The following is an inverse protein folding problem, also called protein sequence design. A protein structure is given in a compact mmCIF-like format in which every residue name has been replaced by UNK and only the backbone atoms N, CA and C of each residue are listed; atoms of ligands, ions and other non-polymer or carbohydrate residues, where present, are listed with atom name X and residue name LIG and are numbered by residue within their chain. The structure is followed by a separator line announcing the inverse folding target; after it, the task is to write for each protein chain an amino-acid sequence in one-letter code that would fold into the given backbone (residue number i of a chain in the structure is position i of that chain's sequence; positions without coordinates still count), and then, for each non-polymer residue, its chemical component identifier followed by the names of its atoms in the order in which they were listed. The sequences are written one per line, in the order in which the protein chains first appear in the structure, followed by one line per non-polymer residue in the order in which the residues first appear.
data_IF_153355445766
#
_entry.id   IF_153355445766
#
_cell.length_a   1.000
_cell.length_b   1.000
_cell.length_c   1.000
_cell.angle_alpha   90.00
_cell.angle_beta   90.00
_cell.angle_gamma   90.00
#
_symmetry.space_group_name_H-M   'P 1'
#
loop_
_entity.id
_entity.type
_entity.pdbx_description
1 polymer ?
#
# COMPACT_ATOMS: atom_id res chain seq x y z
N UNK A 1 -7.37 3.94 17.38
CA UNK A 1 -6.89 2.23 16.57
C UNK A 1 -5.96 1.46 17.61
N UNK A 2 -6.65 -0.16 17.57
CA UNK A 2 -5.67 -1.03 18.10
C UNK A 2 -4.58 -0.94 17.73
N UNK A 3 -3.44 -1.78 18.49
CA UNK A 3 -2.32 -1.99 18.60
C UNK A 3 -1.80 -2.62 17.78
N UNK A 4 -0.99 -2.51 16.45
CA UNK A 4 -0.54 -3.35 15.90
C UNK A 4 0.05 -4.65 16.44
N UNK A 5 -0.17 -5.76 15.62
CA UNK A 5 0.17 -6.95 16.13
C UNK A 5 0.85 -7.99 14.84
N UNK A 6 1.50 -7.19 13.61
CA UNK A 6 2.06 -7.87 12.58
C UNK A 6 1.13 -8.20 11.92
N UNK A 7 2.22 -8.56 10.86
CA UNK A 7 0.50 -9.77 9.59
C UNK A 7 -0.14 -10.97 10.16
N UNK A 8 -1.41 -10.31 9.00
CA UNK A 8 -2.19 -11.41 9.72
C UNK A 8 -2.42 -13.08 9.01
N UNK A 9 -1.61 -12.65 8.31
CA UNK A 9 -1.30 -13.96 7.27
C UNK A 9 -0.03 -15.08 7.62
N UNK A 10 0.20 -16.36 7.19
CA UNK A 10 1.36 -16.62 6.43
C UNK A 10 2.06 -16.24 5.11
N UNK A 11 3.53 -16.12 5.90
CA UNK A 11 4.17 -15.78 4.72
C UNK A 11 5.54 -17.01 4.02
N UNK A 12 5.16 -17.35 2.86
CA UNK A 12 6.20 -18.26 2.10
C UNK A 12 7.30 -17.69 1.61
N UNK A 13 8.66 -16.99 1.94
CA UNK A 13 9.88 -16.52 1.26
C UNK A 13 10.08 -17.20 0.58
N UNK A 14 10.20 -17.07 -1.01
CA UNK A 14 11.02 -17.27 -1.80
C UNK A 14 12.58 -16.82 -2.35
N UNK A 15 13.46 -17.76 -2.85
CA UNK A 15 14.55 -17.22 -2.95
C UNK A 15 14.69 -16.66 -4.27
N UNK A 16 14.37 -15.13 -4.24
CA UNK A 16 14.61 -13.81 -5.92
C UNK A 16 15.30 -12.96 -5.33
N UNK A 17 16.17 -12.33 -6.41
CA UNK A 17 16.65 -11.29 -6.23
C UNK A 17 15.06 -10.38 -6.61
N UNK A 18 15.60 -9.10 -5.78
CA UNK A 18 14.50 -7.72 -5.87
C UNK A 18 14.96 -7.17 -7.09
N UNK A 19 14.36 -6.58 -8.32
CA UNK A 19 14.28 -5.79 -9.30
C UNK A 19 15.32 -4.63 -8.95
N UNK A 20 16.50 -4.39 -9.18
CA UNK A 20 17.37 -3.28 -8.67
C UNK A 20 17.05 -1.98 -9.03
N UNK A 21 17.11 -1.71 -10.45
CA UNK A 21 16.64 -0.81 -10.53
C UNK A 21 14.72 0.18 -9.83
N UNK A 22 14.14 -0.80 -10.62
CA UNK A 22 12.72 -0.46 -9.74
C UNK A 22 12.66 -0.42 -8.08
N UNK A 23 13.21 -0.81 -7.14
CA UNK A 23 13.81 -1.12 -6.02
C UNK A 23 14.42 0.18 -5.78
N UNK A 24 15.32 0.88 -6.15
CA UNK A 24 15.87 2.43 -6.25
C UNK A 24 14.64 3.43 -6.54
N UNK A 25 14.12 3.46 -7.82
CA UNK A 25 12.72 4.06 -8.22
C UNK A 25 11.74 3.90 -7.02
N UNK A 26 11.39 3.17 -6.54
CA UNK A 26 10.97 3.10 -5.24
C UNK A 26 10.82 3.72 -3.88
N UNK A 27 12.04 3.39 -4.01
CA UNK A 27 12.88 3.82 -2.42
C UNK A 27 12.97 5.71 -2.83
N UNK A 28 13.09 6.16 -3.62
CA UNK A 28 13.14 7.11 -4.25
C UNK A 28 11.63 8.24 -3.84
N UNK A 29 10.58 7.14 -4.57
CA UNK A 29 9.39 7.67 -4.73
C UNK A 29 8.81 7.43 -3.35
N UNK A 30 9.24 6.92 -2.36
CA UNK A 30 8.58 6.65 -1.08
C UNK A 30 9.32 7.66 -0.40
N UNK A 31 10.22 7.98 -0.70
CA UNK A 31 11.04 9.10 0.23
C UNK A 31 10.35 10.69 -0.25
N UNK A 32 10.01 11.41 -1.45
CA UNK A 32 9.66 12.16 -1.72
C UNK A 32 7.98 12.26 -1.62
N UNK A 33 7.35 11.06 -1.70
CA UNK A 33 6.23 11.18 -0.62
C UNK A 33 6.25 11.11 0.52
N UNK A 34 7.19 10.84 1.41
CA UNK A 34 6.82 11.17 2.48
C UNK A 34 7.47 11.97 3.35
N UNK A 35 8.60 13.16 2.78
CA UNK A 35 8.66 14.07 2.94
C UNK A 35 7.43 15.16 2.23
N UNK A 36 6.44 14.90 1.16
CA UNK A 36 5.54 15.64 1.23
C UNK A 36 4.14 15.54 2.00
N UNK A 37 3.92 14.47 2.87
CA UNK A 37 2.98 13.75 3.59
C UNK A 37 3.25 14.35 5.01
N UNK A 38 4.49 13.81 5.62
CA UNK A 38 5.01 14.17 6.80
C UNK A 38 4.60 12.88 8.01
N UNK A 39 4.93 12.24 7.83
CA UNK A 39 4.00 10.85 8.68
C UNK A 39 4.50 11.04 9.94
N UNK A 40 3.23 11.14 10.80
CA UNK A 40 3.56 11.15 12.21
C UNK A 40 3.67 9.48 12.55
N UNK A 41 4.63 8.64 12.55
CA UNK A 41 4.92 7.41 12.97
C UNK A 41 4.83 6.44 11.56
N UNK A 42 4.46 5.08 12.01
CA UNK A 42 3.96 4.22 11.06
C UNK A 42 1.87 4.34 10.85
N UNK A 43 2.02 5.16 9.57
CA UNK A 43 1.19 5.66 9.23
C UNK A 43 0.48 5.41 7.94
N UNK A 44 0.92 4.62 7.43
CA UNK A 44 0.30 3.54 6.01
C UNK A 44 2.02 2.98 4.84
N UNK A 45 1.51 2.76 3.96
CA UNK A 45 2.33 2.05 2.83
C UNK A 45 2.29 2.33 1.50
N UNK A 46 3.06 2.67 0.93
CA UNK A 46 3.19 2.40 -0.75
C UNK A 46 3.62 0.75 -1.23
N UNK A 47 3.14 0.55 -2.30
CA UNK A 47 3.32 -0.25 -3.45
C UNK A 47 3.51 0.64 -5.06
N UNK A 48 4.47 -0.36 -5.20
CA UNK A 48 4.62 -0.27 -7.18
C UNK A 48 5.11 -1.71 -7.53
N UNK A 49 4.04 -1.36 -9.11
CA UNK A 49 3.66 -3.16 -9.67
C UNK A 49 5.39 -2.90 -10.28
N UNK A 50 5.82 -4.06 -10.24
CA UNK A 50 6.67 -4.13 -10.73
C UNK A 50 6.44 -5.31 -12.55
N UNK A 51 7.15 -6.25 -12.90
CA UNK A 51 7.07 -7.36 -13.69
C UNK A 51 7.19 -8.37 -12.83
N UNK A 52 5.51 -9.27 -12.93
CA UNK A 52 5.23 -10.44 -12.18
C UNK A 52 4.96 -10.10 -10.32
N UNK A 53 4.81 -9.02 -10.43
CA UNK A 53 4.67 -8.36 -9.43
C UNK A 53 4.25 -7.26 -8.22
N UNK A 54 4.56 -6.56 -6.99
CA UNK A 54 5.07 -5.24 -6.60
C UNK A 54 5.72 -5.32 -5.37
N UNK A 55 6.84 -3.98 -5.57
CA UNK A 55 7.48 -3.88 -4.21
C UNK A 55 6.22 -3.38 -3.26
N UNK A 56 6.65 -3.60 -2.35
CA UNK A 56 6.22 -2.96 -1.31
C UNK A 56 6.89 -2.68 0.44
N UNK A 57 6.88 -1.98 1.23
CA UNK A 57 7.60 -1.81 2.26
C UNK A 57 7.57 -3.31 3.04
N UNK A 58 8.70 -3.61 3.96
CA UNK A 58 8.30 -4.27 5.27
C UNK A 58 7.49 -3.82 6.36
N UNK A 59 6.62 -5.06 7.07
CA UNK A 59 5.82 -4.92 7.97
C UNK A 59 6.66 -4.16 9.20
N UNK A 60 5.72 -2.46 9.76
CA UNK A 60 6.76 -2.11 10.96
C UNK A 60 7.61 -1.37 10.23
N UNK A 61 7.87 -0.99 9.09
CA UNK A 61 9.16 0.12 8.46
C UNK A 61 8.32 1.40 8.26
N UNK A 62 8.47 2.22 8.64
CA UNK A 62 7.87 3.74 8.62
C UNK A 62 8.57 3.91 7.09
N UNK A 63 7.51 4.66 6.38
CA UNK A 63 7.69 5.76 5.53
C UNK A 63 8.67 6.76 5.84
N UNK A 64 9.70 7.03 4.28
CA UNK A 64 10.27 7.83 4.47
C UNK A 64 11.76 7.44 5.33
N UNK A 65 11.77 6.42 5.90
CA UNK A 65 13.36 5.57 6.65
C UNK A 65 13.66 4.62 6.01
N UNK A 66 12.77 3.84 4.77
CA UNK A 66 13.38 2.85 3.63
C UNK A 66 14.78 2.36 3.05
N UNK A 67 15.45 1.53 3.81
CA UNK A 67 16.27 1.16 3.06
C UNK A 67 16.00 -0.08 1.81
N UNK A 68 17.05 -0.48 0.88
CA UNK A 68 16.86 -1.78 0.09
C UNK A 68 16.26 -2.97 0.79
N UNK A 69 16.95 -3.45 2.30
CA UNK A 69 16.50 -4.22 3.22
C UNK A 69 14.76 -4.19 3.48
N UNK A 70 14.33 -3.29 3.10
CA UNK A 70 13.31 -2.67 4.20
C UNK A 70 12.18 -3.18 3.17
N UNK A 71 12.50 -3.71 1.63
CA UNK A 71 11.57 -3.72 0.27
C UNK A 71 11.42 -4.89 0.34
N UNK A 72 10.33 -5.59 -0.06
CA UNK A 72 9.60 -6.91 -0.26
C UNK A 72 8.96 -7.06 -1.70
N UNK A 73 9.47 -7.95 -2.49
CA UNK A 73 9.02 -8.45 -3.80
C UNK A 73 7.52 -9.27 -3.48
N UNK A 74 6.35 -8.77 -3.83
CA UNK A 74 5.46 -9.81 -3.11
C UNK A 74 4.59 -10.34 -5.00
N UNK A 75 4.98 -11.44 -4.91
CA UNK A 75 4.93 -12.44 -6.19
C UNK A 75 3.09 -12.35 -6.61
N UNK A 76 2.76 -13.10 -5.28
CA UNK A 76 1.08 -13.74 -5.14
C UNK A 76 0.45 -13.50 -3.52
N UNK A 77 -0.58 -13.71 -3.44
CA UNK A 77 -1.56 -13.72 -2.71
C UNK A 77 -2.49 -14.74 -2.85
N UNK A 78 -2.68 -15.35 -1.62
CA UNK A 78 -3.99 -16.46 -1.49
C UNK A 78 -4.05 -16.98 -0.38
N UNK A 79 -4.53 -18.31 -0.09
CA UNK A 79 -3.98 -18.82 1.32
C UNK A 79 -2.72 -18.37 2.21
N UNK A 80 -1.29 -17.61 1.43
CA UNK A 80 -0.31 -17.73 2.25
C UNK A 80 0.28 -16.44 0.96
N UNK A 81 1.09 -15.39 1.75
CA UNK A 81 1.59 -14.11 0.96
C UNK A 81 3.25 -14.81 0.28
N UNK A 82 3.30 -14.78 -1.25
CA UNK A 82 4.38 -15.33 -1.55
C UNK A 82 5.26 -13.95 -2.02
N UNK A 83 6.36 -13.90 -0.98
CA UNK A 83 7.52 -12.80 -1.42
C UNK A 83 8.74 -13.34 -1.32
N UNK A 84 9.66 -11.96 -1.70
CA UNK A 84 10.71 -12.09 -1.88
C UNK A 84 11.94 -10.72 -1.00
N UNK A 85 12.79 -10.86 -0.30
CA UNK A 85 12.96 -9.96 0.89
C UNK A 85 12.14 -10.23 2.01
N UNK A 86 12.03 -8.76 2.32
CA UNK A 86 11.56 -8.86 3.65
C UNK A 86 10.06 -9.66 4.29
N UNK A 87 10.01 -9.14 5.33
CA UNK A 87 8.17 -9.77 5.29
C UNK A 87 7.80 -8.35 4.88
N UNK A 88 6.54 -8.86 3.99
CA UNK A 88 5.73 -7.71 3.53
C UNK A 88 4.84 -7.32 4.27
N UNK A 89 4.35 -5.63 3.97
CA UNK A 89 3.42 -4.84 5.23
C UNK A 89 1.98 -5.81 4.96
N UNK A 90 1.37 -5.67 6.71
CA UNK A 90 0.38 -6.54 6.63
C UNK A 90 -0.83 -6.47 5.54
N UNK A 91 -0.61 -5.74 4.84
CA UNK A 91 -1.67 -4.92 3.85
C UNK A 91 -1.37 -5.57 2.53
N UNK A 92 -0.57 -5.91 2.21
CA UNK A 92 -0.28 -6.54 0.79
C UNK A 92 -1.44 -7.14 -0.15
N UNK A 93 -2.38 -8.21 1.08
CA UNK A 93 -3.43 -8.75 0.38
C UNK A 93 -4.20 -7.55 -0.35
N UNK A 94 -4.57 -6.10 0.25
CA UNK A 94 -5.26 -5.14 0.01
C UNK A 94 -4.60 -4.85 -1.37
N UNK A 95 -3.55 -4.34 -1.63
CA UNK A 95 -2.86 -3.89 -2.68
C UNK A 95 -2.48 -5.00 -3.67
N UNK A 96 -2.48 -6.32 -3.64
CA UNK A 96 -2.57 -7.43 -4.69
C UNK A 96 -3.79 -7.53 -5.19
N UNK A 97 -5.53 -7.26 -4.49
CA UNK A 97 -6.31 -7.31 -5.01
C UNK A 97 -6.84 -6.33 -5.59
N UNK A 98 -6.18 -4.76 -5.38
CA UNK A 98 -6.72 -3.61 -6.27
C UNK A 98 -5.43 -3.98 -7.62
N UNK A 99 -4.00 -4.13 -7.91
CA UNK A 99 -3.48 -4.35 -8.79
C UNK A 99 -4.13 -5.86 -9.65
N UNK A 100 -4.95 -6.79 -8.93
CA UNK A 100 -5.47 -7.80 -9.82
C UNK A 100 -6.45 -7.09 -10.58
N UNK A 101 -7.56 -6.04 -10.26
CA UNK A 101 -8.67 -5.48 -10.67
C UNK A 101 -8.66 -4.37 -11.78
N UNK A 102 -7.44 -3.35 -11.02
CA UNK A 102 -7.25 -2.42 -11.97
C UNK A 102 -6.06 -2.18 -12.64
N UNK A 103 -5.73 -3.03 -14.52
CA UNK A 103 -4.48 -3.29 -14.82
C UNK A 103 -4.03 -2.04 -15.18
N UNK A 104 -4.42 -0.80 -15.13
CA UNK A 104 -3.39 0.63 -15.23
C UNK A 104 -3.20 1.25 -13.62
N UNK A 105 -3.37 0.82 -12.67
CA UNK A 105 -2.42 0.53 -11.13
C UNK A 105 -1.18 0.55 -11.25
N UNK A 106 -0.18 1.14 -11.19
CA UNK A 106 0.96 1.23 -10.90
C UNK A 106 1.44 1.59 -9.57
N UNK A 107 1.11 2.36 -8.97
CA UNK A 107 1.35 2.69 -7.62
C UNK A 107 -0.14 2.76 -6.70
N UNK A 108 -0.15 2.40 -6.06
CA UNK A 108 -0.98 2.24 -4.38
C UNK A 108 -0.47 3.29 -2.76
N UNK A 109 -1.16 4.18 -2.64
CA UNK A 109 -1.02 4.54 -1.28
C UNK A 109 -1.86 4.61 -0.53
N UNK A 110 -1.48 3.73 0.74
CA UNK A 110 -2.27 3.53 1.60
C UNK A 110 -1.51 4.04 2.92
N UNK A 111 -2.79 5.22 3.68
CA UNK A 111 -2.19 6.21 4.78
C UNK A 111 -2.95 6.28 5.89
N UNK A 112 -2.76 6.78 6.73
CA UNK A 112 -3.60 6.50 8.11
C UNK A 112 -3.71 8.58 8.54
N UNK A 113 -4.29 9.35 7.96
CA UNK A 113 -4.72 10.90 8.26
C UNK A 113 -5.85 11.21 9.25
N UNK A 114 -6.51 10.67 10.34
CA UNK A 114 -7.49 10.95 10.90
C UNK A 114 -8.53 12.81 10.29
N UNK A 115 -7.05 13.36 9.83
CA UNK A 115 -7.83 14.79 9.66
C UNK A 115 -8.25 15.05 8.14
N UNK A 116 -7.67 14.03 7.33
CA UNK A 116 -8.09 13.94 6.05
C UNK A 116 -9.40 12.90 6.25
N UNK A 117 -9.56 12.15 6.77
CA UNK A 117 -10.47 11.14 7.25
C UNK A 117 -12.19 12.01 7.12
N UNK A 118 -11.88 12.81 8.20
CA UNK A 118 -12.75 13.57 8.91
C UNK A 118 -13.50 14.40 7.65
N UNK A 119 -12.36 14.80 6.35
CA UNK A 119 -12.93 15.79 5.54
C UNK A 119 -13.18 15.13 4.37
N UNK A 120 -13.26 13.56 3.99
CA UNK A 120 -13.07 12.45 3.12
C UNK A 120 -14.68 13.41 2.74
N UNK A 121 -15.32 13.75 1.73
CA UNK A 121 -16.87 13.01 0.70
C UNK A 121 -16.17 12.05 -0.25
N UNK A 122 -16.59 10.83 -0.39
CA UNK A 122 -16.10 10.44 -1.17
C UNK A 122 -17.21 8.93 -0.98
N UNK A 123 -16.13 7.49 -1.59
CA UNK A 123 -16.47 6.55 -1.80
C UNK A 123 -15.53 5.52 -0.75
N UNK A 124 -16.50 4.97 0.62
CA UNK A 124 -15.95 4.24 1.45
C UNK A 124 -16.20 2.77 1.51
N UNK A 125 -15.62 2.04 1.86
CA UNK A 125 -15.61 0.66 2.25
C UNK A 125 -15.68 0.46 3.86
N UNK A 126 -15.88 -0.91 3.76
CA UNK A 126 -15.69 -1.59 5.81
C UNK A 126 -16.54 -1.00 6.93
N UNK A 127 -16.17 -0.80 8.00
CA UNK A 127 -15.05 -1.56 8.64
C UNK A 127 -14.77 -3.18 8.41
N UNK A 128 -13.49 -2.96 7.88
CA UNK A 128 -12.98 -4.47 7.98
C UNK A 128 -11.77 -4.55 8.78
N UNK A 129 -11.25 -5.69 9.43
CA UNK A 129 -10.18 -5.58 9.99
C UNK A 129 -8.85 -5.72 9.21
N UNK A 130 -7.87 -5.18 9.66
CA UNK A 130 -6.22 -4.41 8.50
C UNK A 130 -5.92 -6.06 7.91
N UNK A 131 -5.50 -6.28 7.21
CA UNK A 131 -5.02 -7.68 6.50
C UNK A 131 -5.33 -8.47 6.49
N UNK A 132 -7.12 -8.26 6.55
CA UNK A 132 -7.98 -9.58 6.45
C UNK A 132 -8.53 -9.80 4.69
N UNK A 133 -9.38 -11.14 4.19
CA UNK A 133 -9.35 -11.32 3.28
C UNK A 133 -10.98 -10.13 2.50
N UNK A 134 -11.57 -10.11 3.44
CA UNK A 134 -12.77 -9.63 3.37
C UNK A 134 -12.27 -8.17 3.13
N UNK A 135 -11.24 -7.39 3.53
CA UNK A 135 -11.01 -6.06 3.08
C UNK A 135 -10.02 -6.10 1.95
N UNK A 136 -9.42 -6.88 1.47
CA UNK A 136 -8.73 -6.87 0.21
C UNK A 136 -9.60 -7.19 -0.63
N UNK A 137 -10.77 -7.95 -0.72
CA UNK A 137 -11.80 -8.27 -1.76
C UNK A 137 -13.05 -6.87 -1.52
N UNK A 138 -13.05 -6.10 -0.79
CA UNK A 138 -13.82 -5.22 -0.65
C UNK A 138 -12.99 -3.59 -1.58
N UNK A 139 -11.63 -3.82 -1.55
CA UNK A 139 -10.59 -2.89 -1.95
C UNK A 139 -10.56 -3.19 -3.56
N UNK A 140 -10.92 -4.59 -3.68
CA UNK A 140 -10.87 -4.68 -5.35
C UNK A 140 -11.65 -4.37 -5.88
N UNK A 141 -12.91 -4.63 -5.25
CA UNK A 141 -14.51 -4.41 -5.99
C UNK A 141 -14.36 -3.03 -6.33
N UNK A 142 -13.96 -2.01 -4.94
CA UNK A 142 -13.86 -0.55 -4.99
C UNK A 142 -13.20 -0.18 -6.29
N UNK A 143 -11.76 -0.46 -6.70
CA UNK A 143 -11.44 -0.16 -7.25
C UNK A 143 -11.60 -0.33 -8.64
N UNK A 144 -12.27 -1.08 -9.41
CA UNK A 144 -12.46 -1.06 -10.30
C UNK A 144 -13.31 0.31 -11.12
N UNK A 145 -14.26 1.19 -10.20
CA UNK A 145 -14.52 2.14 -10.56
C UNK A 145 -13.63 3.58 -9.88
N UNK A 146 -13.42 3.27 -8.94
CA UNK A 146 -12.78 4.70 -7.82
C UNK A 146 -11.24 4.35 -7.70
N UNK A 147 -10.52 5.60 -8.05
CA UNK A 147 -9.02 5.34 -7.56
C UNK A 147 -8.69 6.34 -6.29
N UNK A 148 -9.50 6.62 -5.40
CA UNK A 148 -9.81 7.23 -4.15
C UNK A 148 -10.58 6.98 -3.54
N UNK A 149 -10.84 6.27 -2.14
CA UNK A 149 -11.69 5.83 -1.36
C UNK A 149 -11.26 5.70 -0.11
N UNK A 150 -12.63 5.55 1.16
CA UNK A 150 -11.98 5.27 2.46
C UNK A 150 -11.98 3.93 3.24
N UNK A 151 -11.22 3.30 3.64
CA UNK A 151 -11.72 2.56 4.64
C UNK A 151 -12.16 2.87 5.90
N UNK A 152 -13.11 2.50 6.39
CA UNK A 152 -13.88 3.06 7.59
C UNK A 152 -13.34 2.67 9.02
N UNK A 153 -12.88 3.67 9.78
CA UNK A 153 -12.43 3.74 10.94
C UNK A 153 -10.82 3.05 10.94
N UNK A 154 -9.76 3.24 9.53
CA UNK A 154 -9.09 2.30 9.27
C UNK A 154 -7.93 3.23 8.62
N UNK A 155 -8.52 3.53 7.24
CA UNK A 155 -7.80 4.88 6.67
C UNK A 155 -8.08 4.99 5.17
N UNK A 156 -6.87 5.59 4.30
CA UNK A 156 -7.22 5.96 2.96
C UNK A 156 -6.46 5.48 2.04
N UNK A 157 -6.72 5.27 0.54
CA UNK A 157 -6.69 4.23 -0.30
C UNK A 157 -6.46 5.25 -1.82
N UNK A 158 -5.06 5.36 -2.12
CA UNK A 158 -5.11 5.98 -3.80
C UNK A 158 -4.17 5.55 -4.41
N UNK A 159 -4.81 5.25 -5.84
CA UNK A 159 -4.42 4.71 -6.92
C UNK A 159 -4.45 5.34 -7.79
N UNK A 160 -3.29 5.26 -8.52
CA UNK A 160 -2.26 5.86 -9.40
C UNK A 160 -1.06 5.24 -10.42
N UNK A 161 -1.23 5.19 -11.63
CA UNK A 161 -0.30 5.18 -12.94
C UNK A 161 1.46 5.83 -12.55
N UNK A 162 0.95 7.22 -12.14
CA UNK A 162 2.35 7.74 -11.45
C UNK A 162 2.85 8.30 -10.55
N UNK A 163 3.81 8.68 -10.49
CA UNK A 163 4.46 9.50 -8.77
C UNK A 163 3.43 10.84 -9.07
N UNK A 164 3.34 11.60 -10.16
CA UNK A 164 2.95 12.74 -10.33
C UNK A 164 1.40 12.81 -9.83
N UNK A 165 0.76 11.98 -10.52
CA UNK A 165 -0.71 11.60 -10.72
C UNK A 165 -0.84 11.46 -8.94
N UNK A 166 -0.53 10.39 -8.70
CA UNK A 166 -0.66 10.04 -6.93
C UNK A 166 -0.36 11.58 -5.69
N UNK A 167 0.41 12.46 -6.24
CA UNK A 167 0.37 13.57 -5.70
C UNK A 167 -0.53 14.83 -5.86
N UNK A 168 -0.82 14.83 -7.15
CA UNK A 168 -1.84 15.70 -7.62
C UNK A 168 -3.18 15.08 -7.04
N UNK A 169 -3.32 13.54 -6.61
CA UNK A 169 -4.50 13.36 -6.42
C UNK A 169 -4.77 13.80 -4.60
N UNK A 170 -3.63 13.66 -4.03
CA UNK A 170 -3.20 13.74 -2.74
C UNK A 170 -3.10 15.12 -2.24
N UNK A 171 -2.79 15.98 -3.73
CA UNK A 171 -3.00 17.76 -3.20
C UNK A 171 -4.91 18.05 -2.62
N UNK A 172 -5.81 17.14 -3.18
CA UNK A 172 -6.94 17.74 -3.00
C UNK A 172 -7.63 17.85 -1.65
N UNK A 173 -6.79 17.13 -1.02
CA UNK A 173 -6.95 16.98 0.50
C UNK A 173 -5.73 16.98 1.33
N UNK A 174 -4.95 17.56 0.87
CA UNK A 174 -3.34 17.80 2.25
C UNK A 174 -4.05 19.24 1.95
N UNK A 175 -4.15 20.38 2.90
CA UNK A 175 -3.94 21.34 3.22
C UNK A 175 -2.63 22.32 3.47
#
# INVERSE_FOLDING_TARGET
MGEYQGPRFSVRRVAKELPEIETKEFLELDRKLGDFLEPKGNQGNMSMRVPNGFLIKRAGARMTELAGEDVSLVLETGIEVVAAGAVPSSESMLHYSIYGTDPYANLILHFHDDAMLERFEGPAIGPFPYGSVELAEAAGRIAESEKVFMIRGHGFVIIAKGGDELVERLKKWKR
#
